data_IF_499282669633
#
_entry.id   IF_499282669633
#
_cell.length_a   1.000
_cell.length_b   1.000
_cell.length_c   1.000
_cell.angle_alpha   90.00
_cell.angle_beta   90.00
_cell.angle_gamma   90.00
#
_symmetry.space_group_name_H-M   'P 1'
#
loop_
_entity.id
_entity.type
_entity.pdbx_description
1 polymer ?
#
# COMPACT_ATOMS: atom_id res chain seq x y z
N UNK A 1 -0.85 -6.28 12.21
CA UNK A 1 0.17 -8.00 11.92
C UNK A 1 0.45 -7.95 10.26
N UNK A 2 1.84 -8.07 10.52
CA UNK A 2 2.41 -7.39 9.44
C UNK A 2 2.92 -8.74 8.70
N UNK A 3 2.43 -8.65 7.21
CA UNK A 3 2.45 -9.80 6.31
C UNK A 3 3.90 -10.31 5.98
N UNK A 4 3.89 -11.20 5.49
CA UNK A 4 5.44 -11.93 5.26
C UNK A 4 5.07 -12.03 3.18
N UNK A 5 5.58 -10.61 2.83
CA UNK A 5 5.52 -10.85 1.68
C UNK A 5 6.91 -11.25 0.58
N UNK A 6 7.42 -12.41 1.31
CA UNK A 6 8.33 -13.09 0.76
C UNK A 6 8.05 -14.68 0.70
N UNK A 7 6.36 -14.37 0.93
CA UNK A 7 5.43 -16.04 0.78
C UNK A 7 4.48 -14.79 -0.05
N UNK A 8 3.97 -14.30 0.31
CA UNK A 8 2.45 -13.58 -0.37
C UNK A 8 3.19 -12.16 -1.00
N UNK A 9 1.70 -11.70 -1.41
CA UNK A 9 1.64 -10.00 -2.03
C UNK A 9 1.18 -9.38 -1.46
N UNK A 10 1.01 -8.25 -1.16
CA UNK A 10 0.34 -7.56 -0.78
C UNK A 10 -0.72 -6.99 -0.99
N UNK A 11 -1.80 -6.55 0.00
CA UNK A 11 -2.88 -6.14 -0.78
C UNK A 11 -2.98 -5.19 -2.16
N UNK A 12 -3.82 -5.54 -2.75
CA UNK A 12 -4.36 -4.99 -4.00
C UNK A 12 -3.88 -3.66 -3.80
N UNK A 13 -3.22 -2.70 -5.42
CA UNK A 13 -3.30 -1.75 -5.39
C UNK A 13 -4.81 -0.96 -5.37
N UNK A 14 -5.84 -2.03 -5.25
CA UNK A 14 -7.06 -1.42 -5.54
C UNK A 14 -7.95 -2.06 -4.48
N UNK A 15 -7.11 -2.74 -3.27
CA UNK A 15 -7.90 -2.65 -2.06
C UNK A 15 -8.09 -1.57 -1.03
N UNK A 16 -9.29 -1.03 -0.60
CA UNK A 16 -9.26 0.54 0.17
C UNK A 16 -8.70 0.07 1.61
N UNK A 17 -7.91 1.04 2.23
CA UNK A 17 -7.63 1.24 2.96
C UNK A 17 -8.57 1.79 4.09
N UNK A 18 -9.38 2.97 3.52
CA UNK A 18 -10.58 3.23 4.20
C UNK A 18 -11.53 4.01 3.01
N UNK A 19 -12.61 4.65 3.42
CA UNK A 19 -13.45 5.23 2.17
C UNK A 19 -12.39 6.85 1.73
N UNK A 20 -11.83 7.58 2.43
CA UNK A 20 -11.09 7.73 1.47
C UNK A 20 -9.59 7.83 0.90
N UNK A 21 -9.24 6.71 1.34
CA UNK A 21 -8.18 6.03 0.66
C UNK A 21 -8.75 4.92 0.04
N UNK A 22 -9.41 5.02 -1.07
CA UNK A 22 -9.57 3.56 -2.15
C UNK A 22 -8.39 2.94 -2.94
N UNK A 23 -7.42 3.43 -3.25
CA UNK A 23 -6.85 2.84 -3.72
C UNK A 23 -5.53 3.47 -3.45
N UNK A 24 -4.30 2.32 -3.06
CA UNK A 24 -2.88 2.28 -3.16
C UNK A 24 -2.41 1.89 -1.48
N UNK A 25 -2.95 2.68 -0.61
CA UNK A 25 -3.07 2.98 0.65
C UNK A 25 -2.80 1.55 1.47
N UNK A 26 -3.76 0.92 1.16
CA UNK A 26 -3.75 -0.83 1.92
C UNK A 26 -2.23 -1.29 1.46
N UNK A 27 -1.95 -1.30 0.50
CA UNK A 27 -0.43 -2.17 -0.08
C UNK A 27 0.73 -1.18 0.07
N UNK A 28 0.54 -0.15 0.20
CA UNK A 28 2.07 0.60 0.56
C UNK A 28 1.77 0.17 2.46
N UNK A 29 0.91 0.26 2.94
CA UNK A 29 0.76 0.21 4.58
C UNK A 29 1.54 -1.44 4.65
N UNK A 30 0.85 -2.34 3.69
CA UNK A 30 1.15 -3.73 4.18
C UNK A 30 3.00 -3.70 3.87
N UNK A 31 3.45 -3.38 3.09
CA UNK A 31 4.81 -3.23 2.28
C UNK A 31 5.56 -2.43 3.29
N UNK A 32 5.57 -1.34 4.05
CA UNK A 32 5.62 -0.97 4.90
C UNK A 32 6.05 -1.94 5.74
N UNK A 33 5.02 -1.75 6.67
CA UNK A 33 5.15 -3.29 7.78
C UNK A 33 5.86 -4.49 7.76
N UNK A 34 5.93 -4.69 6.18
CA UNK A 34 6.85 -6.12 6.30
C UNK A 34 7.91 -5.95 5.77
N UNK A 35 8.99 -4.47 5.57
CA UNK A 35 9.88 -4.06 5.54
C UNK A 35 10.25 -3.83 6.94
N UNK A 36 9.53 -2.99 7.88
CA UNK A 36 9.89 -3.19 9.04
C UNK A 36 10.64 -4.27 10.13
N UNK A 37 9.83 -5.45 9.71
CA UNK A 37 9.95 -6.57 9.95
C UNK A 37 11.14 -7.45 8.88
N UNK A 38 11.45 -7.15 8.13
CA UNK A 38 12.42 -7.75 7.22
C UNK A 38 12.21 -8.89 6.47
N UNK A 39 10.57 -8.93 6.21
CA UNK A 39 10.29 -9.94 5.67
C UNK A 39 9.19 -9.47 4.29
N UNK A 40 9.59 -8.21 3.50
CA UNK A 40 9.34 -7.63 2.61
C UNK A 40 9.25 -8.42 0.95
N UNK A 41 10.58 -9.21 1.05
CA UNK A 41 10.68 -10.34 -0.69
C UNK A 41 11.09 -8.92 -1.21
N UNK A 42 10.42 -9.33 -2.77
CA UNK A 42 11.08 -8.28 -3.59
C UNK A 42 9.95 -7.13 -3.43
N UNK A 43 9.22 -6.71 -2.82
CA UNK A 43 8.09 -5.54 -2.64
C UNK A 43 9.12 -4.40 -2.02
N UNK A 44 8.56 -3.26 -2.33
CA UNK A 44 9.34 -2.21 -1.74
C UNK A 44 8.76 -1.04 -1.24
N UNK A 45 8.51 -0.86 -0.26
CA UNK A 45 7.86 0.68 0.26
C UNK A 45 8.73 2.05 -0.70
N UNK A 46 7.58 2.85 -0.74
CA UNK A 46 7.93 4.24 -1.19
C UNK A 46 8.77 4.02 -2.84
N UNK A 47 8.21 2.41 -3.78
CA UNK A 47 8.31 2.25 -4.60
C UNK A 47 7.87 3.48 -5.61
N UNK A 48 8.26 3.77 -7.29
CA UNK A 48 7.50 5.06 -7.95
C UNK A 48 6.20 4.53 -7.95
N UNK A 49 5.00 3.49 -7.92
CA UNK A 49 3.66 3.99 -7.58
C UNK A 49 3.51 4.52 -6.31
N UNK A 50 3.76 4.08 -5.18
CA UNK A 50 3.93 4.61 -3.73
C UNK A 50 3.97 5.96 -3.94
N UNK A 51 5.12 6.19 -4.36
CA UNK A 51 5.51 8.11 -4.54
C UNK A 51 4.36 8.33 -5.30
N UNK A 52 3.96 8.34 -6.44
CA UNK A 52 2.16 8.63 -6.97
C UNK A 52 1.56 9.06 -5.94
N UNK A 53 1.12 8.10 -4.69
CA UNK A 53 0.04 8.31 -4.12
C UNK A 53 0.55 9.72 -2.95
N UNK A 54 1.84 9.09 -2.82
CA UNK A 54 2.67 10.08 -1.67
C UNK A 54 2.47 11.51 -2.25
N UNK A 55 2.87 11.70 -3.11
CA UNK A 55 2.39 12.90 -3.79
C UNK A 55 1.38 13.47 -4.29
N UNK A 56 -0.01 12.90 -4.61
CA UNK A 56 -0.98 13.02 -4.55
C UNK A 56 -2.00 13.56 -3.49
N UNK A 57 -1.59 12.89 -2.10
CA UNK A 57 -2.05 13.04 -0.90
C UNK A 57 -1.58 14.08 -0.32
N UNK A 58 -0.21 14.50 -0.68
CA UNK A 58 0.67 15.10 0.27
C UNK A 58 1.19 14.87 1.16
N UNK A 59 1.76 14.00 1.37
CA UNK A 59 2.15 12.60 2.35
C UNK A 59 4.03 12.92 2.50
N UNK A 60 4.65 12.50 3.54
CA UNK A 60 5.81 12.04 3.44
C UNK A 60 6.30 10.43 3.87
N UNK A 61 6.52 9.85 2.79
CA UNK A 61 7.02 8.59 3.05
C UNK A 61 7.69 7.91 4.50
N UNK A 62 8.83 8.94 5.23
CA UNK A 62 9.25 8.50 6.27
C UNK A 62 8.69 8.89 7.31
N UNK A 63 7.87 9.87 7.20
CA UNK A 63 6.61 10.30 8.67
C UNK A 63 5.97 8.97 8.65
N UNK A 64 4.92 8.88 7.65
CA UNK A 64 4.55 7.62 7.51
C UNK A 64 5.01 6.43 8.24
N UNK A 65 6.23 6.02 7.72
CA UNK A 65 6.86 4.77 8.22
C UNK A 65 7.05 4.40 9.73
N UNK A 66 7.74 6.05 9.90
CA UNK A 66 8.04 6.15 11.28
C UNK A 66 6.40 6.20 12.14
N UNK A 67 5.36 6.64 12.12
CA UNK A 67 4.46 6.42 12.70
C UNK A 67 3.73 4.81 12.58
N UNK A 68 3.92 3.97 11.24
CA UNK A 68 3.74 2.50 11.38
C UNK A 68 4.38 1.86 12.10
N UNK A 69 5.82 2.28 12.36
CA UNK A 69 6.95 1.56 13.42
C UNK A 69 6.00 1.46 14.49
N UNK A 70 5.26 2.60 15.02
CA UNK A 70 4.67 2.43 16.35
C UNK A 70 3.86 1.45 17.05
N UNK A 71 3.51 0.35 15.79
CA UNK A 71 2.33 -0.75 16.08
C UNK A 71 0.82 -0.45 15.56
N UNK A 72 0.76 0.90 14.91
CA UNK A 72 -1.02 1.40 14.42
C UNK A 72 -1.13 0.07 13.46
N UNK A 73 -2.46 0.26 14.11
CA UNK A 73 -3.01 -0.58 13.51
C UNK A 73 -4.11 0.42 11.56
N UNK A 74 -4.77 -0.34 10.94
CA UNK A 74 -5.05 0.01 9.34
C UNK A 74 -6.26 1.43 9.59
N UNK A 75 -6.91 1.43 11.12
CA UNK A 75 -7.65 2.51 11.30
C UNK A 75 -6.97 3.56 12.07
N UNK A 76 -6.14 3.61 12.53
CA UNK A 76 -5.09 4.59 12.57
C UNK A 76 -4.13 5.30 12.19
N UNK A 77 -3.88 4.36 11.29
CA UNK A 77 -3.06 4.65 9.97
C UNK A 77 -3.52 5.47 8.73
N UNK A 78 -4.77 5.18 8.67
CA UNK A 78 -5.90 5.95 7.89
C UNK A 78 -6.47 7.17 8.68
N UNK A 79 -6.89 7.16 10.01
CA UNK A 79 -6.42 8.85 10.49
C UNK A 79 -5.29 9.26 10.95
N UNK A 80 -4.28 8.87 11.11
CA UNK A 80 -2.79 9.54 10.52
C UNK A 80 -2.79 10.29 9.20
N UNK A 81 -2.97 9.38 8.08
CA UNK A 81 -2.98 10.00 7.27
C UNK A 81 -3.50 11.36 6.80
N UNK A 82 -5.02 10.82 7.18
CA UNK A 82 -6.34 12.10 6.95
C UNK A 82 -5.61 13.33 8.04
N UNK A 83 -5.47 12.77 8.94
CA UNK A 83 -4.48 14.87 9.69
C UNK A 83 -3.47 14.76 8.74
N UNK A 84 -2.64 14.21 8.13
CA UNK A 84 -1.46 14.95 7.72
C UNK A 84 -1.34 15.32 6.30
N UNK A 85 -2.52 14.90 5.83
CA UNK A 85 -2.44 14.93 3.97
C UNK A 85 -2.83 16.50 4.26
N UNK A 86 -1.95 17.23 3.19
CA UNK A 86 -2.21 18.60 2.24
C UNK A 86 -2.83 19.04 1.41
N UNK A 87 -3.18 17.54 0.50
CA UNK A 87 -5.13 17.83 -0.07
C UNK A 87 -5.87 17.57 -0.07
N UNK A 88 -6.84 18.15 0.15
CA UNK A 88 -8.48 18.31 0.40
C UNK A 88 -8.29 16.61 -0.19
N UNK A 89 -9.63 15.65 0.92
CA UNK A 89 -10.13 14.48 0.79
C UNK A 89 -10.75 14.07 -0.68
N UNK A 90 -11.66 15.07 -1.20
CA UNK A 90 -11.95 14.48 -2.32
C UNK A 90 -10.99 14.67 -3.49
N UNK A 91 -10.01 15.33 -3.67
CA UNK A 91 -8.82 15.19 -4.80
C UNK A 91 -8.23 13.45 -4.00
N UNK A 92 -8.20 13.49 -2.80
CA UNK A 92 -7.37 12.22 -2.78
C UNK A 92 -8.41 11.08 -3.39
N UNK A 93 -9.62 11.09 -2.93
CA UNK A 93 -10.57 9.63 -3.51
C UNK A 93 -10.85 10.03 -4.99
N UNK A 94 -10.93 10.93 -5.33
CA UNK A 94 -11.04 11.23 -6.91
C UNK A 94 -9.47 10.46 -7.63
N UNK A 95 -8.32 10.99 -6.92
CA UNK A 95 -7.30 9.99 -7.36
C UNK A 95 -7.52 8.48 -7.41
N UNK A 96 -7.41 8.34 -6.48
CA UNK A 96 -7.69 7.03 -6.39
C UNK A 96 -8.99 6.25 -7.21
N UNK A 97 -9.97 7.09 -7.95
CA UNK A 97 -10.70 6.43 -8.62
C UNK A 97 -10.23 6.21 -9.67
N UNK A 98 -9.65 7.55 -10.39
CA UNK A 98 -8.78 7.46 -11.35
C UNK A 98 -7.68 6.41 -11.84
N UNK A 99 -6.89 5.69 -10.56
CA UNK A 99 -6.30 4.79 -10.30
C UNK A 99 -6.89 3.77 -10.95
N UNK A 100 -7.92 3.38 -10.17
CA UNK A 100 -8.82 1.70 -10.14
C UNK A 100 -9.29 1.72 -11.48
N UNK A 101 -9.70 2.87 -12.40
CA UNK A 101 -9.97 2.62 -13.65
C UNK A 101 -8.71 2.88 -14.78
N UNK A 102 -7.55 2.63 -14.44
CA UNK A 102 -6.06 2.44 -15.06
C UNK A 102 -5.85 1.21 -15.71
N UNK A 103 -5.60 0.59 -16.70
CA UNK A 103 -5.50 -0.44 -16.93
C UNK A 103 -4.03 -1.30 -16.88
N UNK A 104 -3.49 0.07 -16.70
CA UNK A 104 -1.39 -0.87 -16.55
C UNK A 104 -1.02 -1.04 -15.16
N UNK A 105 -2.49 -0.54 -14.15
CA UNK A 105 -1.82 -1.13 -12.59
C UNK A 105 -3.18 -2.69 -12.30
N UNK A 106 -3.62 -3.36 -13.44
CA UNK A 106 -4.20 -4.41 -13.75
C UNK A 106 -3.18 -5.70 -13.61
N UNK A 107 -2.12 -5.09 -14.56
CA UNK A 107 -0.89 -5.84 -14.82
C UNK A 107 -0.28 -6.09 -13.31
N UNK A 108 -0.53 -5.01 -12.19
CA UNK A 108 0.32 -5.73 -10.88
C UNK A 108 -0.33 -6.53 -10.20
N UNK A 109 -1.94 -6.89 -10.28
CA UNK A 109 -2.50 -7.40 -9.51
C UNK A 109 -2.29 -9.32 -10.41
N UNK A 110 -2.03 -9.13 -11.43
CA UNK A 110 -1.61 -10.60 -12.29
C UNK A 110 -0.34 -10.93 -11.88
N UNK A 111 0.99 -9.87 -11.21
CA UNK A 111 1.99 -10.23 -11.27
C UNK A 111 2.14 -10.67 -9.45
N UNK A 112 1.14 -10.20 -8.72
CA UNK A 112 0.58 -10.95 -7.14
C UNK A 112 0.10 -12.05 -7.45
N UNK A 113 -0.56 -12.25 -8.08
CA UNK A 113 -1.42 -13.76 -8.13
C UNK A 113 -0.32 -14.27 -8.26
N UNK A 114 0.51 -14.35 -9.55
CA UNK A 114 1.40 -15.62 -10.10
C UNK A 114 2.47 -15.46 -8.85
N UNK A 115 3.38 -14.42 -8.38
CA UNK A 115 3.73 -14.48 -7.41
C UNK A 115 3.33 -15.80 -6.30
N UNK A 116 2.18 -14.83 -5.78
CA UNK A 116 1.80 -16.19 -4.69
C UNK A 116 1.07 -17.62 -4.68
N UNK A 117 0.83 -17.42 -6.17
CA UNK A 117 0.72 -18.84 -6.62
C UNK A 117 1.77 -20.28 -6.53
N UNK A 118 3.06 -18.85 -7.26
CA UNK A 118 4.84 -20.01 -7.14
C UNK A 118 5.30 -20.25 -6.22
N UNK A 119 5.15 -19.45 -5.03
CA UNK A 119 5.35 -19.07 -3.67
C UNK A 119 4.90 -20.56 -3.01
N UNK A 120 3.58 -20.37 -3.54
CA UNK A 120 2.76 -21.78 -2.82
C UNK A 120 3.06 -23.08 -3.32
N UNK A 121 3.72 -23.41 -4.51
CA UNK A 121 3.63 -24.24 -4.72
C UNK A 121 5.11 -24.47 -4.53
N UNK A 122 6.39 -23.89 -3.99
CA UNK A 122 7.52 -24.05 -3.58
C UNK A 122 7.67 -25.08 -2.61
N UNK A 123 6.59 -25.06 -1.70
CA UNK A 123 6.39 -25.22 0.03
C UNK A 123 5.79 -26.48 -0.05
N UNK A 124 5.32 -27.13 -1.36
CA UNK A 124 5.03 -28.96 -1.32
C UNK A 124 5.98 -29.59 -2.23
#
# INVERSE_FOLDING_TARGET
>A
MAPNLERCAPRSPYAPLSEQFPAVAARLVDKCRAELLDQSGSYEYNCPLDRQFFAAAGLEAEALREFIATGADDDEVAAWMDTHAKMPGEKIIKWGRRFRVNPLWHILELKDWLHCRWRGRERR
#
